data_IF_037066618102
#
_entry.id   IF_037066618102
#
_cell.length_a   1.000
_cell.length_b   1.000
_cell.length_c   1.000
_cell.angle_alpha   90.00
_cell.angle_beta   90.00
_cell.angle_gamma   90.00
#
_symmetry.space_group_name_H-M   'P 1'
#
loop_
_entity.id
_entity.type
_entity.pdbx_description
1 polymer ?
#
# COMPACT_ATOMS: atom_id res chain seq x y z
N UNK A 1 -2.34 -14.80 -12.04
CA UNK A 1 -0.91 -14.87 -11.09
C UNK A 1 -0.71 -14.22 -10.61
N UNK A 2 0.55 -14.16 -9.70
CA UNK A 2 1.55 -13.10 -9.13
C UNK A 2 2.77 -12.37 -9.68
N UNK A 3 2.89 -11.69 -9.64
CA UNK A 3 4.06 -11.20 -9.92
C UNK A 3 5.77 -12.02 -8.99
N UNK A 4 6.57 -11.16 -9.30
CA UNK A 4 7.76 -11.76 -9.02
C UNK A 4 7.75 -12.03 -7.58
N UNK A 5 7.86 -10.57 -6.70
CA UNK A 5 7.56 -10.50 -5.13
C UNK A 5 6.55 -11.11 -4.67
N UNK A 6 5.29 -11.60 -5.47
CA UNK A 6 4.40 -11.74 -5.11
C UNK A 6 3.12 -10.88 -4.18
N UNK A 7 3.59 -9.87 -4.37
CA UNK A 7 2.84 -8.38 -3.10
C UNK A 7 1.62 -8.66 -4.47
N UNK A 8 1.41 -8.65 -5.13
CA UNK A 8 0.15 -8.47 -6.13
C UNK A 8 -0.15 -9.47 -6.86
N UNK A 9 -1.55 -10.10 -7.17
CA UNK A 9 -2.18 -11.31 -7.56
C UNK A 9 -3.07 -10.55 -8.86
N UNK A 10 -2.49 -10.34 -10.13
CA UNK A 10 -3.17 -9.98 -11.38
C UNK A 10 -3.17 -11.20 -12.43
N UNK A 11 -4.57 -10.44 -13.32
CA UNK A 11 -5.17 -10.94 -14.35
C UNK A 11 -3.99 -11.62 -15.61
N UNK A 12 -4.07 -12.70 -16.11
CA UNK A 12 -2.96 -13.25 -17.16
C UNK A 12 -3.98 -14.52 -17.86
N UNK A 13 -3.23 -14.04 -19.39
CA UNK A 13 -4.31 -15.14 -20.60
C UNK A 13 -3.10 -15.16 -21.63
N UNK A 14 -3.97 -16.09 -22.19
CA UNK A 14 -3.05 -16.01 -23.51
C UNK A 14 -3.00 -14.95 -24.58
N UNK A 15 -3.56 -13.84 -24.13
CA UNK A 15 -3.69 -12.79 -24.91
C UNK A 15 -2.81 -11.66 -24.05
N UNK A 16 -2.63 -11.57 -22.56
CA UNK A 16 -2.58 -11.27 -21.78
C UNK A 16 -1.36 -11.26 -20.65
N UNK A 17 -0.09 -10.26 -20.18
CA UNK A 17 0.70 -10.68 -19.84
C UNK A 17 0.47 -9.35 -18.79
N UNK A 18 0.62 -9.43 -17.19
CA UNK A 18 0.38 -8.91 -16.85
C UNK A 18 1.40 -8.45 -16.26
N UNK A 19 0.90 -6.87 -15.82
CA UNK A 19 2.32 -5.67 -15.46
C UNK A 19 1.70 -4.77 -14.26
N UNK A 20 2.79 -4.91 -13.04
CA UNK A 20 2.64 -4.15 -12.12
C UNK A 20 3.12 -2.75 -11.76
N UNK A 21 2.79 -1.53 -11.67
CA UNK A 21 2.63 -0.58 -11.56
C UNK A 21 3.23 0.19 -9.80
N UNK A 22 4.02 -0.10 -9.07
CA UNK A 22 4.33 -0.01 -7.78
C UNK A 22 4.53 1.43 -7.24
N UNK A 23 4.38 1.48 -6.42
CA UNK A 23 5.09 2.84 -5.25
C UNK A 23 4.61 2.66 -4.07
N UNK A 24 5.18 3.16 -2.94
CA UNK A 24 5.44 3.25 -1.90
C UNK A 24 5.35 4.75 -1.15
N UNK A 25 4.40 4.77 -0.21
CA UNK A 25 3.92 6.10 0.48
C UNK A 25 5.67 5.61 1.92
N UNK A 26 6.45 6.95 2.28
CA UNK A 26 6.93 6.63 3.32
C UNK A 26 6.27 7.21 4.45
N UNK A 27 5.98 6.47 5.41
CA UNK A 27 5.31 6.53 6.66
C UNK A 27 5.70 7.33 7.81
N UNK A 28 7.06 7.69 7.86
CA UNK A 28 8.17 8.30 8.71
C UNK A 28 7.95 9.31 7.90
N UNK A 29 7.72 10.09 6.94
CA UNK A 29 7.25 11.54 6.69
C UNK A 29 5.78 11.77 7.01
N UNK A 30 4.88 11.07 7.45
CA UNK A 30 3.73 11.21 7.42
C UNK A 30 2.81 11.03 8.84
N UNK A 31 4.38 10.73 9.88
CA UNK A 31 3.85 11.31 11.47
C UNK A 31 4.25 12.19 11.86
N UNK A 32 2.93 12.98 12.88
CA UNK A 32 3.46 13.96 13.35
C UNK A 32 2.87 13.92 15.26
N UNK A 33 3.66 14.58 15.93
CA UNK A 33 3.32 14.91 16.82
C UNK A 33 1.99 14.99 17.69
N UNK A 34 1.71 13.99 18.26
CA UNK A 34 0.42 13.72 19.02
C UNK A 34 -0.22 14.70 20.16
N UNK A 35 0.88 15.50 20.33
CA UNK A 35 0.62 16.77 21.37
C UNK A 35 0.55 16.21 22.61
N UNK A 36 1.10 15.21 22.98
CA UNK A 36 1.39 14.55 24.34
C UNK A 36 2.44 13.71 24.58
N UNK A 37 3.49 13.58 23.48
CA UNK A 37 4.69 13.41 23.64
C UNK A 37 5.08 12.41 22.83
N UNK A 38 4.24 11.81 22.20
CA UNK A 38 4.28 10.67 21.39
C UNK A 38 3.66 11.14 19.82
N UNK A 39 3.89 10.03 18.77
CA UNK A 39 3.90 10.42 17.21
C UNK A 39 2.30 9.12 16.96
N UNK A 40 1.37 10.21 16.16
CA UNK A 40 0.61 9.35 15.08
C UNK A 40 0.76 9.97 13.69
N UNK A 41 -0.13 9.40 13.14
CA UNK A 41 -0.34 9.76 11.47
C UNK A 41 -1.30 10.48 11.30
N UNK A 42 -0.41 11.40 10.18
CA UNK A 42 -1.16 12.81 9.57
C UNK A 42 -1.78 12.34 8.61
N UNK A 43 -3.32 12.16 8.80
CA UNK A 43 -4.48 11.65 7.96
C UNK A 43 -4.16 12.79 7.01
N UNK A 44 -4.07 14.01 6.79
CA UNK A 44 -4.74 15.09 6.06
C UNK A 44 -3.32 15.10 5.01
N UNK A 45 -2.24 14.90 5.32
CA UNK A 45 -0.91 14.61 4.64
C UNK A 45 -1.30 13.57 3.41
N UNK A 46 -1.51 12.05 4.57
CA UNK A 46 -1.81 11.09 3.70
C UNK A 46 -2.49 10.77 2.73
N UNK A 47 -3.52 11.35 3.40
CA UNK A 47 -4.56 11.39 1.94
C UNK A 47 -4.12 12.01 0.85
N UNK A 48 -3.47 13.31 1.25
CA UNK A 48 -2.82 13.96 -0.39
C UNK A 48 -1.89 13.64 -0.71
N UNK A 49 -0.62 13.09 -0.22
CA UNK A 49 0.13 12.04 -0.63
C UNK A 49 -0.14 10.91 -1.78
N UNK A 50 -1.24 10.19 -1.43
CA UNK A 50 -1.74 8.89 -1.86
C UNK A 50 -2.74 9.74 -3.51
N UNK A 51 -3.41 10.53 -2.73
CA UNK A 51 -4.58 10.88 -4.26
C UNK A 51 -3.35 11.26 -5.18
N UNK A 52 -2.16 12.09 -4.70
CA UNK A 52 -0.94 12.52 -6.16
C UNK A 52 -0.22 11.52 -6.35
N UNK A 53 -0.16 10.37 -5.74
CA UNK A 53 1.05 8.81 -5.81
C UNK A 53 -0.06 8.21 -6.84
N UNK A 54 -1.33 8.09 -6.46
CA UNK A 54 -2.32 7.48 -7.65
C UNK A 54 -2.08 7.64 -8.53
N UNK A 55 -2.41 9.20 -9.03
CA UNK A 55 -2.63 10.04 -10.14
C UNK A 55 -1.59 9.79 -11.29
N UNK A 56 0.12 9.76 -10.25
CA UNK A 56 1.17 9.53 -11.14
C UNK A 56 1.72 7.84 -11.16
N UNK A 57 0.67 7.10 -10.48
CA UNK A 57 0.75 5.57 -10.93
C UNK A 57 -0.18 5.27 -12.33
N UNK A 58 -1.08 6.05 -12.62
CA UNK A 58 -2.24 5.81 -13.13
C UNK A 58 -1.55 6.38 -14.56
N UNK A 59 -0.75 8.05 -14.67
CA UNK A 59 0.06 8.64 -15.77
C UNK A 59 0.96 7.48 -16.41
N UNK A 60 1.79 6.69 -15.16
CA UNK A 60 2.95 6.17 -15.80
C UNK A 60 2.15 4.53 -16.86
N UNK A 61 1.21 4.17 -16.67
CA UNK A 61 0.07 3.01 -17.58
C UNK A 61 -0.11 4.07 -19.09
N UNK A 62 0.00 4.99 -18.60
CA UNK A 62 -0.44 5.88 -20.18
C UNK A 62 0.89 5.69 -21.27
N UNK A 63 1.75 6.85 -20.58
CA UNK A 63 3.09 6.94 -20.92
C UNK A 63 4.26 5.90 -20.83
N UNK A 64 4.56 4.15 -20.56
CA UNK A 64 5.18 3.67 -19.91
C UNK A 64 5.54 3.33 -21.56
N UNK A 65 6.71 2.84 -21.75
CA UNK A 65 7.30 2.04 -23.24
C UNK A 65 6.56 0.24 -22.58
N UNK A 66 6.31 -0.07 -23.36
CA UNK A 66 5.70 -1.71 -23.19
C UNK A 66 6.43 -2.48 -24.52
N UNK A 67 7.23 -3.47 -24.12
CA UNK A 67 8.43 -4.01 -25.04
C UNK A 67 7.59 -5.17 -25.93
N UNK A 68 6.29 -5.85 -25.36
CA UNK A 68 5.63 -6.65 -25.66
C UNK A 68 3.80 -5.82 -25.87
N UNK A 69 3.39 -6.63 -26.92
CA UNK A 69 2.46 -6.12 -27.64
C UNK A 69 1.39 -6.44 -26.12
N UNK A 70 1.34 -7.79 -25.48
CA UNK A 70 0.36 -8.32 -24.24
C UNK A 70 0.24 -7.72 -22.93
N UNK A 71 1.63 -7.20 -23.03
CA UNK A 71 1.71 -6.48 -21.53
C UNK A 71 0.99 -5.14 -21.62
N UNK A 72 0.69 -4.38 -22.92
CA UNK A 72 0.27 -3.15 -22.85
C UNK A 72 -1.43 -3.93 -23.28
N UNK A 73 -1.55 -4.70 -23.65
CA UNK A 73 -2.81 -5.16 -23.82
C UNK A 73 -3.60 -5.11 -21.99
N UNK A 74 -3.03 -6.14 -21.70
CA UNK A 74 -3.61 -5.86 -20.30
C UNK A 74 -3.26 -5.10 -19.40
N UNK A 75 -2.41 -4.08 -19.21
CA UNK A 75 -1.99 -2.84 -18.40
C UNK A 75 -2.85 -2.06 -18.90
N UNK A 76 -3.15 -1.66 -19.88
CA UNK A 76 -4.31 -0.60 -20.77
C UNK A 76 -5.89 -0.64 -20.10
N UNK A 77 -5.97 -2.14 -20.23
CA UNK A 77 -7.48 -3.02 -19.94
C UNK A 77 -7.85 -2.40 -18.56
N UNK A 78 -6.65 -3.21 -17.61
CA UNK A 78 -6.70 -3.34 -16.39
C UNK A 78 -6.59 -2.30 -15.32
N UNK A 79 -5.62 -1.41 -15.82
CA UNK A 79 -5.03 0.36 -15.26
C UNK A 79 -4.86 -0.30 -13.62
N UNK A 80 -3.89 -1.73 -13.64
CA UNK A 80 -3.26 -2.39 -12.12
C UNK A 80 -2.49 -1.02 -11.75
N UNK A 81 -2.62 -0.80 -10.65
CA UNK A 81 -1.65 -0.45 -9.70
C UNK A 81 -1.21 -0.77 -8.18
N UNK A 82 0.21 -0.97 -7.45
CA UNK A 82 0.07 -1.41 -6.31
C UNK A 82 0.72 -0.41 -5.79
N UNK A 83 0.19 0.36 -4.86
CA UNK A 83 0.46 1.62 -4.24
C UNK A 83 0.77 0.93 -2.28
N UNK A 84 2.12 0.65 -1.93
CA UNK A 84 2.04 0.36 -0.49
C UNK A 84 2.71 1.08 0.30
N UNK A 85 3.34 0.87 1.58
CA UNK A 85 4.05 1.75 2.25
C UNK A 85 5.63 0.82 2.46
N UNK A 86 6.26 1.93 2.98
CA UNK A 86 8.09 1.71 3.67
C UNK A 86 7.73 2.71 5.18
N UNK A 87 9.21 2.44 5.76
CA UNK A 87 9.07 3.00 7.13
C UNK A 87 7.98 2.74 7.70
N UNK A 88 7.42 1.38 8.29
CA UNK A 88 6.89 0.69 8.96
C UNK A 88 7.33 1.08 10.24
N UNK A 89 8.70 -0.18 10.65
CA UNK A 89 9.64 -0.32 11.62
C UNK A 89 10.12 1.13 12.34
N UNK A 90 9.90 1.95 11.47
CA UNK A 90 10.75 3.61 11.80
C UNK A 90 9.52 4.20 12.38
N UNK A 91 8.25 4.36 11.65
CA UNK A 91 7.27 4.51 12.36
C UNK A 91 6.67 4.46 14.07
N UNK A 92 6.95 2.91 13.90
CA UNK A 92 6.98 2.41 15.56
C UNK A 92 7.92 2.48 16.17
N UNK A 93 9.05 3.16 15.86
CA UNK A 93 10.05 3.45 16.53
C UNK A 93 9.96 5.01 17.29
N UNK A 94 9.53 6.10 16.66
CA UNK A 94 8.64 6.94 16.33
C UNK A 94 7.79 7.21 17.28
N UNK A 95 6.97 5.87 17.48
CA UNK A 95 5.83 5.97 18.44
C UNK A 95 6.90 5.05 20.12
N UNK A 96 7.16 4.88 19.76
CA UNK A 96 7.83 3.78 20.82
C UNK A 96 7.31 2.43 21.33
N UNK A 97 6.53 2.31 20.08
CA UNK A 97 6.04 0.70 20.15
C UNK A 97 6.99 -0.39 19.70
N UNK A 98 7.28 -1.40 20.62
CA UNK A 98 7.34 -2.66 20.30
C UNK A 98 7.13 -3.31 19.00
N UNK A 99 7.84 -3.72 18.33
CA UNK A 99 6.82 -4.49 16.91
C UNK A 99 5.99 -5.88 16.94
N UNK A 100 6.47 -6.44 17.90
CA UNK A 100 6.34 -7.45 18.49
C UNK A 100 4.67 -7.62 19.82
N UNK A 101 3.69 -6.22 19.46
CA UNK A 101 3.03 -5.69 20.37
C UNK A 101 1.46 -5.33 19.84
N UNK A 102 0.15 -5.79 20.41
CA UNK A 102 -0.95 -5.51 20.26
C UNK A 102 -1.53 -4.42 19.52
N UNK A 103 -0.52 -2.51 20.56
CA UNK A 103 -0.49 -1.63 19.05
C UNK A 103 0.40 -1.53 18.34
N UNK A 104 1.12 -2.19 17.88
CA UNK A 104 2.06 -2.60 16.31
C UNK A 104 0.96 -3.21 15.19
N UNK A 105 0.15 -3.98 15.72
CA UNK A 105 -1.03 -4.78 15.27
C UNK A 105 -2.13 -3.92 14.71
N UNK A 106 -2.50 -2.76 16.03
CA UNK A 106 -3.50 -1.91 15.67
C UNK A 106 -3.02 -1.18 15.07
N UNK A 107 -1.38 -0.47 14.96
CA UNK A 107 -1.13 0.49 14.11
C UNK A 107 -1.12 0.07 12.53
N UNK A 108 -1.00 -1.17 12.34
CA UNK A 108 -0.81 -1.86 11.30
C UNK A 108 -2.47 -1.58 10.62
N UNK A 109 -3.16 -2.04 10.87
CA UNK A 109 -4.52 -2.33 10.71
C UNK A 109 -5.06 -1.02 10.48
N UNK A 110 -5.21 -0.03 11.18
CA UNK A 110 -5.47 1.65 11.19
C UNK A 110 -4.59 1.90 10.20
N UNK A 111 -3.44 1.96 9.78
CA UNK A 111 -2.37 2.95 8.51
C UNK A 111 -3.01 1.93 7.30
N UNK A 112 -2.73 0.60 7.18
CA UNK A 112 -3.55 0.23 6.04
C UNK A 112 -4.81 0.41 5.54
N UNK A 113 -5.62 0.52 6.47
CA UNK A 113 -7.13 1.21 6.00
C UNK A 113 -7.18 2.78 5.82
N UNK A 114 -6.47 3.24 6.17
CA UNK A 114 -6.54 4.35 5.53
C UNK A 114 -5.57 4.83 3.82
N UNK A 115 -4.86 4.34 4.43
CA UNK A 115 -4.21 3.73 2.61
C UNK A 115 -4.93 3.32 1.70
N UNK A 116 -5.66 2.59 1.99
CA UNK A 116 -6.97 1.53 1.06
C UNK A 116 -7.68 2.43 0.81
N UNK A 117 -8.28 3.06 1.85
CA UNK A 117 -9.98 4.38 2.03
C UNK A 117 -9.09 5.11 1.20
N UNK A 118 -8.06 5.70 0.83
CA UNK A 118 -7.60 6.88 0.47
C UNK A 118 -7.12 6.69 -1.32
N UNK A 119 -6.55 5.73 -1.41
CA UNK A 119 -6.13 5.18 -2.56
C UNK A 119 -7.56 4.77 -3.53
N UNK A 120 -8.10 4.10 -2.88
CA UNK A 120 -9.89 3.94 -3.65
C UNK A 120 -10.35 4.96 -3.67
N UNK A 121 -10.40 5.48 -3.04
CA UNK A 121 -11.18 7.44 -3.07
C UNK A 121 -10.54 8.32 -4.47
N UNK A 122 -9.23 8.04 -4.33
CA UNK A 122 -8.52 9.08 -4.95
C UNK A 122 -8.46 7.70 -6.89
N UNK A 123 -8.91 6.73 -7.01
CA UNK A 123 -9.10 6.00 -7.49
C UNK A 123 -10.77 6.17 -8.68
N UNK A 124 -11.73 6.39 -7.64
CA UNK A 124 -12.82 7.31 -7.91
C UNK A 124 -12.91 8.72 -8.40
N UNK A 125 -12.59 9.50 -7.58
CA UNK A 125 -11.77 10.74 -8.69
C UNK A 125 -11.27 10.53 -9.86
N UNK A 126 -10.04 9.63 -10.35
CA UNK A 126 -9.80 9.17 -11.94
C UNK A 126 -10.60 8.82 -12.39
N UNK A 127 -11.81 8.00 -11.81
CA UNK A 127 -12.97 7.50 -12.84
C UNK A 127 -13.80 8.10 -13.24
N UNK A 128 -13.94 9.52 -12.20
CA UNK A 128 -15.44 10.28 -12.66
C UNK A 128 -14.50 11.64 -13.54
N UNK A 129 -13.03 11.65 -13.40
CA UNK A 129 -12.27 12.39 -14.45
C UNK A 129 -12.06 11.71 -16.14
N UNK A 130 -11.38 10.65 -15.80
CA UNK A 130 -11.03 9.70 -16.94
C UNK A 130 -11.53 8.70 -17.28
N UNK A 131 -12.62 8.38 -17.05
CA UNK A 131 -13.45 6.67 -17.15
C UNK A 131 -12.77 5.71 -16.75
N UNK A 132 -13.91 4.86 -16.26
CA UNK A 132 -13.46 3.64 -15.78
C UNK A 132 -12.65 2.84 -16.30
N UNK A 133 -11.77 1.76 -15.86
CA UNK A 133 -11.07 0.63 -16.47
C UNK A 133 -11.95 0.31 -17.32
N UNK A 134 -11.33 -0.57 -18.72
CA UNK A 134 -12.21 -1.48 -19.45
C UNK A 134 -13.01 -2.31 -18.73
N UNK A 135 -12.02 -2.94 -18.02
CA UNK A 135 -12.53 -4.62 -17.42
C UNK A 135 -13.63 -4.47 -16.28
N UNK A 136 -13.81 -2.97 -16.34
CA UNK A 136 -14.50 -2.66 -14.77
C UNK A 136 -16.07 -3.39 -15.12
N UNK A 137 -16.82 -3.90 -15.87
CA UNK A 137 -17.68 -4.73 -15.90
C UNK A 137 -17.76 -5.74 -15.44
N UNK A 138 -18.38 -6.36 -14.43
CA UNK A 138 -18.62 -8.17 -13.75
C UNK A 138 -17.45 -8.14 -12.60
N UNK A 139 -16.68 -7.47 -12.25
CA UNK A 139 -15.52 -6.98 -11.04
C UNK A 139 -16.40 -7.38 -9.87
N UNK A 140 -15.82 -7.36 -8.81
CA UNK A 140 -16.02 -7.41 -7.90
C UNK A 140 -16.11 -6.06 -7.42
N UNK A 141 -15.47 -5.14 -7.60
CA UNK A 141 -15.89 -3.43 -7.80
C UNK A 141 -17.62 -2.93 -8.69
N UNK A 142 -17.58 -3.57 -9.40
CA UNK A 142 -19.00 -3.53 -9.79
C UNK A 142 -20.29 -4.25 -9.51
N UNK A 143 -19.70 -5.66 -8.52
CA UNK A 143 -20.92 -6.00 -8.00
C UNK A 143 -21.25 -5.58 -6.60
N UNK A 144 -20.28 -4.49 -6.06
CA UNK A 144 -20.07 -3.87 -4.89
C UNK A 144 -19.71 -4.64 -3.96
N UNK A 145 -18.81 -5.38 -4.48
CA UNK A 145 -17.90 -5.99 -3.21
C UNK A 145 -16.55 -5.66 -2.75
N UNK A 146 -16.33 -4.74 -1.67
CA UNK A 146 -15.34 -4.41 -1.24
C UNK A 146 -14.03 -5.33 -1.17
N UNK A 147 -12.30 -5.22 -1.04
CA UNK A 147 -11.74 -5.85 -0.67
C UNK A 147 -12.48 -6.46 0.98
N UNK A 148 -12.45 -5.55 1.49
CA UNK A 148 -12.53 -6.19 3.56
C UNK A 148 -13.88 -6.65 3.53
N UNK A 149 -14.94 -6.40 2.40
CA UNK A 149 -16.12 -7.54 2.47
C UNK A 149 -15.91 -8.78 1.97
N UNK A 150 -14.89 -8.67 1.32
CA UNK A 150 -14.34 -10.36 0.63
C UNK A 150 -13.85 -11.68 1.94
N UNK A 151 -13.78 -10.95 2.71
CA UNK A 151 -13.69 -11.83 3.86
C UNK A 151 -14.77 -12.40 4.51
N UNK A 152 -16.01 -11.91 4.21
CA UNK A 152 -17.22 -12.73 4.42
C UNK A 152 -17.46 -14.35 3.26
N UNK A 153 -16.99 -14.18 1.84
CA UNK A 153 -16.70 -15.15 1.39
C UNK A 153 -15.36 -16.35 1.79
N UNK A 154 -14.45 -15.68 2.35
CA UNK A 154 -13.69 -16.46 3.10
C UNK A 154 -14.28 -17.45 4.39
N UNK A 155 -15.15 -16.56 4.67
CA UNK A 155 -15.62 -17.61 5.81
C UNK A 155 -16.79 -18.23 5.44
N UNK A 156 -17.51 -17.81 4.37
CA UNK A 156 -18.33 -19.49 3.38
C UNK A 156 -17.55 -19.83 3.13
N UNK A 157 -16.46 -20.17 2.40
CA UNK A 157 -15.61 -21.21 2.28
C UNK A 157 -15.00 -21.91 3.00
N UNK A 158 -14.95 -21.39 4.67
CA UNK A 158 -14.55 -22.08 5.59
C UNK A 158 -15.16 -22.23 6.35
N UNK A 159 -16.72 -22.98 5.90
CA UNK A 159 -17.92 -23.62 6.76
C UNK A 159 -18.27 -22.51 7.97
N UNK A 160 -17.77 -20.87 8.00
CA UNK A 160 -18.15 -19.96 8.95
C UNK A 160 -17.22 -19.67 9.63
N UNK A 161 -16.16 -20.53 10.16
CA UNK A 161 -15.13 -20.04 10.61
C UNK A 161 -14.12 -18.60 9.95
N UNK A 162 -13.99 -18.10 11.27
CA UNK A 162 -12.85 -16.54 10.79
C UNK A 162 -12.98 -16.06 12.33
N UNK A 163 -11.85 -15.61 12.14
CA UNK A 163 -10.54 -15.02 13.31
C UNK A 163 -9.96 -14.04 12.57
N UNK A 164 -10.59 -13.58 12.12
CA UNK A 164 -9.97 -11.72 11.63
C UNK A 164 -10.82 -10.30 12.14
N UNK A 165 -10.16 -9.37 12.55
CA UNK A 165 -10.83 -8.38 13.05
C UNK A 165 -11.27 -7.95 12.17
N UNK A 166 -12.75 -7.40 11.85
CA UNK A 166 -13.55 -6.65 11.19
C UNK A 166 -14.17 -4.97 11.49
N UNK A 167 -13.04 -4.89 12.68
CA UNK A 167 -13.56 -3.47 12.96
C UNK A 167 -12.99 -2.56 11.67
N UNK A 168 -13.76 -1.21 11.86
CA UNK A 168 -13.69 -0.31 10.48
C UNK A 168 -13.66 0.93 11.66
N UNK A 169 -12.34 1.94 10.78
CA UNK A 169 -12.27 3.52 11.51
C UNK A 169 -12.94 4.74 10.78
N UNK A 170 -12.87 3.78 9.27
CA UNK A 170 -13.05 5.57 8.14
C UNK A 170 -14.04 4.67 7.84
N UNK A 171 -14.99 5.63 6.94
CA UNK A 171 -16.49 5.94 6.61
C UNK A 171 -16.83 5.74 5.11
N UNK A 172 -16.70 3.88 5.12
CA UNK A 172 -16.76 2.60 3.67
C UNK A 172 -17.79 2.69 3.13
N UNK A 173 -18.77 3.46 3.65
CA UNK A 173 -20.44 3.42 3.25
C UNK A 173 -20.41 4.53 2.44
N UNK A 174 -19.46 5.34 2.68
CA UNK A 174 -19.45 6.60 1.63
C UNK A 174 -18.74 6.71 0.37
N UNK A 175 -17.77 5.66 0.63
CA UNK A 175 -16.51 5.29 -0.37
C UNK A 175 -17.58 4.52 -0.99
N UNK A 176 -18.04 3.52 -0.73
CA UNK A 176 -19.32 2.67 -1.75
C UNK A 176 -19.81 3.08 -2.75
N UNK A 177 -20.66 4.01 -1.87
CA UNK A 177 -21.81 4.98 -2.52
C UNK A 177 -20.72 5.55 -3.92
N UNK A 178 -19.56 6.34 -3.80
CA UNK A 178 -18.39 7.00 -4.56
C UNK A 178 -18.33 5.59 -5.88
N UNK A 179 -17.76 4.76 -5.06
CA UNK A 179 -17.86 3.63 -6.40
C UNK A 179 -19.29 3.21 -7.09
N UNK A 180 -19.63 3.17 -6.57
CA UNK A 180 -21.25 3.16 -7.32
C UNK A 180 -21.31 3.96 -8.26
N UNK A 181 -21.66 5.28 -7.74
CA UNK A 181 -21.55 6.77 -8.85
C UNK A 181 -20.57 6.71 -10.13
N UNK A 182 -19.29 6.59 -9.69
CA UNK A 182 -18.03 6.64 -10.48
C UNK A 182 -17.30 5.58 -11.17
N UNK A 183 -17.73 4.55 -10.38
CA UNK A 183 -16.43 3.67 -10.58
C UNK A 183 -15.24 2.95 -10.71
N UNK A 184 -14.09 2.61 -11.07
CA UNK A 184 -13.00 2.68 -10.49
C UNK A 184 -12.19 2.85 -11.73
N UNK A 185 -10.97 4.01 -11.52
CA UNK A 185 -10.13 3.65 -12.74
C UNK A 185 -8.96 2.90 -12.58
N UNK A 186 -8.78 2.04 -11.66
CA UNK A 186 -7.69 0.89 -11.42
C UNK A 186 -8.36 -0.20 -10.60
N UNK A 187 -8.07 -1.40 -11.59
CA UNK A 187 -8.34 -2.74 -11.10
C UNK A 187 -7.90 -3.19 -9.90
N UNK A 188 -6.66 -2.58 -9.52
CA UNK A 188 -6.20 -3.08 -8.05
C UNK A 188 -5.52 -1.54 -7.90
N UNK A 189 -5.20 -1.36 -6.60
CA UNK A 189 -5.00 0.13 -6.07
C UNK A 189 -4.29 -0.02 -4.81
N UNK A 190 -3.56 -0.87 -3.96
CA UNK A 190 -2.46 -1.34 -2.94
C UNK A 190 -1.89 -2.65 -3.64
N UNK A 191 -0.41 -2.41 -2.99
CA UNK A 191 -0.04 -4.08 -2.21
C UNK A 191 1.46 -3.57 -1.97
N UNK A 192 1.73 -4.15 -0.96
CA UNK A 192 3.08 -3.69 -0.40
C UNK A 192 4.36 -4.37 -0.73
N UNK A 193 4.63 -3.54 -1.57
CA UNK A 193 6.05 -4.58 -1.73
C UNK A 193 7.42 -4.37 -1.49
N UNK A 194 8.48 -5.10 -1.10
CA UNK A 194 9.41 -4.97 -0.92
C UNK A 194 10.09 -3.83 -0.48
N UNK A 195 10.17 -3.06 -1.56
CA UNK A 195 11.40 -1.92 -1.64
C UNK A 195 12.60 -1.96 -0.69
N UNK A 196 13.30 -2.69 -1.37
CA UNK A 196 14.83 -3.01 -1.14
C UNK A 196 15.39 -1.76 -1.01
N UNK A 197 14.85 -1.56 -2.37
CA UNK A 197 16.10 -0.25 -3.28
C UNK A 197 15.54 1.25 -2.67
N UNK A 198 14.14 1.59 -3.10
CA UNK A 198 13.68 2.69 -2.59
C UNK A 198 13.59 3.32 -1.07
N UNK A 199 13.48 2.28 -0.51
CA UNK A 199 13.77 2.13 1.19
C UNK A 199 15.36 2.95 1.66
N UNK A 200 16.16 2.06 0.83
CA UNK A 200 17.68 2.44 1.12
C UNK A 200 17.98 3.91 0.87
N UNK A 201 17.61 4.16 -0.51
CA UNK A 201 17.25 5.92 -1.31
C UNK A 201 17.14 6.68 -0.14
N UNK A 202 16.00 6.18 0.36
CA UNK A 202 15.12 7.12 1.31
C UNK A 202 15.49 7.35 2.72
N UNK A 203 16.12 6.46 2.89
CA UNK A 203 16.47 5.92 4.36
C UNK A 203 16.07 5.69 5.41
N UNK A 204 14.81 4.47 5.26
CA UNK A 204 14.14 4.40 5.81
C UNK A 204 13.95 2.30 5.90
N UNK A 205 13.52 1.49 7.11
CA UNK A 205 13.31 0.85 6.81
C UNK A 205 12.28 0.07 5.77
N UNK A 206 12.56 -1.23 5.03
CA UNK A 206 11.78 -1.74 3.51
C UNK A 206 10.36 -1.68 4.10
N UNK A 207 9.36 -1.76 3.82
CA UNK A 207 8.02 -2.07 3.94
C UNK A 207 7.58 -2.17 4.83
N UNK A 208 7.27 -3.39 5.44
CA UNK A 208 6.82 -3.72 6.86
C UNK A 208 7.93 -4.79 7.70
N UNK A 209 8.96 -4.68 6.94
CA UNK A 209 10.17 -5.48 7.73
C UNK A 209 10.10 -5.09 9.27
N UNK A 210 10.91 -5.77 10.38
CA UNK A 210 11.57 -5.53 11.29
C UNK A 210 13.16 -4.94 10.96
N UNK A 211 13.44 -4.25 11.83
CA UNK A 211 15.21 -4.42 11.92
C UNK A 211 15.39 -5.65 11.99
N UNK A 212 16.83 -6.25 11.56
CA UNK A 212 17.46 -7.81 11.83
C UNK A 212 18.35 -7.43 12.48
N UNK A 213 19.29 -5.87 13.29
CA UNK A 213 20.13 -5.96 13.97
C UNK A 213 20.16 -4.45 14.13
N UNK A 214 20.47 -3.97 15.33
CA UNK A 214 20.91 -2.36 15.75
C UNK A 214 22.01 -1.95 15.15
N UNK A 215 23.21 -2.83 14.71
CA UNK A 215 24.45 -2.45 14.22
C UNK A 215 24.62 -3.92 13.29
N UNK A 216 24.95 -3.27 11.82
CA UNK A 216 25.35 -4.30 11.00
C UNK A 216 26.30 -3.70 10.23
N UNK A 217 26.78 -4.82 9.55
CA UNK A 217 27.64 -4.22 7.84
C UNK A 217 26.87 -4.68 6.51
N UNK A 218 26.36 -4.03 5.91
CA UNK A 218 25.64 -3.96 4.40
C UNK A 218 26.83 -4.43 3.34
N UNK A 219 27.13 -5.10 3.05
CA UNK A 219 27.73 -5.24 1.49
C UNK A 219 27.00 -5.33 0.28
N UNK A 220 27.37 -4.91 -0.69
CA UNK A 220 27.41 -4.81 -2.17
C UNK A 220 28.64 -4.46 -3.08
N UNK A 221 28.27 -4.17 -4.17
CA UNK A 221 29.04 -4.12 -5.16
C UNK A 221 29.77 -2.87 -4.92
N UNK A 222 29.01 -1.65 -4.39
CA UNK A 222 29.70 -0.85 -4.21
C UNK A 222 30.85 -0.28 -3.00
N UNK A 223 30.79 -1.11 -1.82
CA UNK A 223 31.70 -1.31 -1.07
C UNK A 223 30.66 -1.56 -0.08
N UNK A 224 31.46 -1.66 1.61
CA UNK A 224 30.26 -1.97 2.51
C UNK A 224 30.47 -0.81 3.32
N UNK A 225 28.97 -0.87 3.98
CA UNK A 225 28.70 0.01 5.08
C UNK A 225 27.82 -0.16 6.28
N UNK A 226 28.55 0.51 7.51
CA UNK A 226 27.59 0.12 8.65
C UNK A 226 26.62 0.78 8.82
N UNK A 227 25.54 0.05 8.91
CA UNK A 227 24.37 0.91 9.09
C UNK A 227 24.29 0.57 11.01
N UNK A 228 23.34 1.67 11.71
CA UNK A 228 23.48 1.17 13.02
C UNK A 228 21.90 1.95 12.88
N UNK A 229 20.59 1.11 13.99
CA UNK A 229 19.52 1.70 14.13
C UNK A 229 19.93 3.26 15.02
N UNK A 230 18.99 4.54 14.16
CA UNK A 230 19.66 5.85 14.35
C UNK A 230 18.61 5.76 15.68
N UNK A 231 17.15 5.54 16.02
CA UNK A 231 16.47 5.38 16.72
C UNK A 231 16.96 4.93 18.27
N UNK A 232 17.73 3.89 18.07
CA UNK A 232 18.80 3.32 19.33
C UNK A 232 19.57 4.75 20.08
N UNK A 233 20.76 5.29 19.05
CA UNK A 233 21.33 6.11 19.49
C UNK A 233 20.56 7.57 20.39
N UNK A 234 19.59 8.27 19.57
CA UNK A 234 19.03 8.96 20.23
C UNK A 234 18.66 8.47 21.39
N UNK A 235 18.04 7.35 21.64
CA UNK A 235 17.58 7.26 22.86
C UNK A 235 18.98 6.76 23.92
N UNK A 236 19.95 6.27 23.59
CA UNK A 236 20.92 6.29 24.42
C UNK A 236 22.24 7.37 24.73
N UNK A 237 21.49 8.79 23.94
CA UNK A 237 21.98 9.54 24.09
C UNK A 237 21.39 10.28 24.99
N UNK A 238 20.22 10.29 25.29
CA UNK A 238 19.16 10.85 26.24
C UNK A 238 19.42 10.16 27.37
N UNK A 239 20.35 9.34 28.09
CA UNK A 239 19.95 8.48 29.12
C UNK A 239 21.42 9.27 29.81
#
# INVERSE_FOLDING_TARGET
>A
SSNLCTEITLNTSDTEIAVCNLGSVNLVNHMIDDGKGGFTLDQVKLQKTIRTAMRMLDNVIDINYYAVKKARTSNLKHRPVGLGIMGFQDALHMMRTPYASEAAMEFADRSMEAVCYYAYWASTELAEERGRYSSYKGSLWDRGIMPHESVRLLAEERGGYLEVDQSVSMDWSLLKDRIKAHGMRNSNCVAIAPTATISNIIGVSACIEPNYENLFVKSNLSGEFTVINEHLVVDLKAR
#
